data_IF_401174824707
#
_entry.id   IF_401174824707
#
_cell.length_a   1.000
_cell.length_b   1.000
_cell.length_c   1.000
_cell.angle_alpha   90.00
_cell.angle_beta   90.00
_cell.angle_gamma   90.00
#
_symmetry.space_group_name_H-M   'P 1'
#
loop_
_entity.id
_entity.type
_entity.pdbx_description
1 polymer ?
#
# COMPACT_ATOMS: atom_id res chain seq x y z
N UNK A 1 -6.62 21.77 -14.36
CA UNK A 1 -5.58 20.81 -13.44
C UNK A 1 -4.89 19.74 -13.69
N UNK A 2 -3.95 19.86 -13.78
CA UNK A 2 -2.83 18.97 -14.21
C UNK A 2 -2.96 17.90 -13.17
N UNK A 3 -3.00 17.00 -13.79
CA UNK A 3 -3.25 15.42 -13.47
C UNK A 3 -1.60 14.80 -13.13
N UNK A 4 -1.43 15.64 -12.42
CA UNK A 4 -0.17 14.95 -12.13
C UNK A 4 0.41 13.78 -11.58
N UNK A 5 0.05 13.10 -12.01
CA UNK A 5 -0.10 11.03 -11.96
C UNK A 5 1.55 11.11 -12.23
N UNK A 6 1.93 10.69 -11.30
CA UNK A 6 3.89 10.32 -11.31
C UNK A 6 3.48 8.59 -11.33
N UNK A 7 3.98 7.95 -12.50
CA UNK A 7 3.97 7.09 -12.83
C UNK A 7 5.72 6.79 -13.10
N UNK A 8 6.05 5.56 -12.68
CA UNK A 8 7.56 5.40 -13.17
C UNK A 8 7.72 4.67 -14.12
N UNK A 9 6.17 4.11 -14.88
CA UNK A 9 6.13 2.91 -16.34
C UNK A 9 6.12 1.50 -15.82
N UNK A 10 6.35 1.08 -14.49
CA UNK A 10 6.36 -0.36 -13.88
C UNK A 10 4.89 -0.62 -13.42
N UNK A 11 4.09 0.20 -13.50
CA UNK A 11 2.69 0.05 -12.97
C UNK A 11 2.13 -1.18 -13.35
N UNK A 12 1.39 -1.39 -15.19
CA UNK A 12 0.85 -2.66 -15.30
C UNK A 12 1.93 -3.98 -14.81
N UNK A 13 3.49 -3.73 -14.90
CA UNK A 13 3.55 -5.13 -14.10
C UNK A 13 3.31 -5.47 -12.70
N UNK A 14 3.42 -4.50 -12.12
CA UNK A 14 3.49 -4.60 -10.47
C UNK A 14 2.05 -4.94 -10.31
N UNK A 15 1.07 -4.47 -11.26
CA UNK A 15 -1.06 -5.04 -11.06
C UNK A 15 -0.17 -6.53 -11.41
N UNK A 16 0.08 -7.00 -12.76
CA UNK A 16 0.24 -8.24 -13.34
C UNK A 16 0.58 -9.32 -12.58
N UNK A 17 1.96 -8.68 -11.84
CA UNK A 17 2.12 -9.51 -10.51
C UNK A 17 1.68 -10.04 -9.73
N UNK A 18 1.14 -9.38 -8.45
CA UNK A 18 -0.06 -8.86 -7.61
C UNK A 18 -1.29 -9.71 -7.81
N UNK A 19 -1.80 -9.35 -8.68
CA UNK A 19 -2.36 -10.17 -9.33
C UNK A 19 -2.78 -12.13 -9.98
N UNK A 20 -1.33 -11.74 -10.32
CA UNK A 20 -1.02 -13.50 -10.15
C UNK A 20 -0.20 -14.19 -9.08
N UNK A 21 0.15 -13.12 -7.86
CA UNK A 21 0.58 -14.02 -6.63
C UNK A 21 -0.74 -14.93 -5.42
N UNK A 22 0.00 -15.83 -5.22
CA UNK A 22 -0.34 -16.37 -3.99
C UNK A 22 -0.20 -15.72 -2.46
N UNK A 23 1.03 -15.39 -2.87
CA UNK A 23 1.56 -15.12 -1.34
C UNK A 23 1.76 -12.77 -1.78
N UNK A 24 1.10 -12.35 -1.00
CA UNK A 24 0.74 -10.86 -1.55
C UNK A 24 1.67 -10.85 0.06
N UNK A 25 1.66 -10.96 1.34
CA UNK A 25 2.23 -10.69 2.27
C UNK A 25 3.25 -9.56 2.53
N UNK A 26 3.58 -8.83 3.43
CA UNK A 26 4.85 -7.79 3.15
C UNK A 26 6.41 -8.53 3.47
N UNK A 27 6.14 -10.20 3.62
CA UNK A 27 7.44 -10.52 3.58
C UNK A 27 7.17 -11.14 2.88
N UNK A 28 6.18 -11.44 1.42
CA UNK A 28 6.24 -12.44 0.39
C UNK A 28 7.92 -12.91 -0.18
N UNK A 29 8.25 -14.04 0.23
CA UNK A 29 9.32 -14.97 -1.01
C UNK A 29 9.10 -14.49 -2.37
N UNK A 30 8.21 -15.20 -2.62
CA UNK A 30 7.78 -14.79 -4.18
C UNK A 30 7.49 -13.78 -4.80
N UNK A 31 6.77 -12.71 -4.15
CA UNK A 31 6.84 -11.49 -4.60
C UNK A 31 8.57 -10.93 -4.63
N UNK A 32 9.05 -10.70 -3.97
CA UNK A 32 10.89 -10.45 -3.75
C UNK A 32 11.32 -11.71 -5.01
N UNK A 33 10.83 -12.46 -5.42
CA UNK A 33 11.29 -13.34 -6.38
C UNK A 33 11.60 -12.22 -7.97
N UNK A 34 10.55 -11.30 -8.00
CA UNK A 34 10.18 -10.48 -8.84
C UNK A 34 11.37 -8.97 -9.13
N UNK A 35 11.75 -9.09 -8.27
CA UNK A 35 12.91 -7.99 -8.20
C UNK A 35 13.58 -7.94 -9.36
N UNK A 36 13.75 -7.36 -10.34
CA UNK A 36 14.91 -7.01 -10.96
C UNK A 36 15.09 -5.82 -11.43
N UNK A 37 14.85 -4.54 -10.76
CA UNK A 37 15.19 -3.18 -10.73
C UNK A 37 14.48 -2.55 -10.03
N UNK A 38 15.20 -1.04 -10.06
CA UNK A 38 14.65 -0.49 -9.04
C UNK A 38 12.94 -0.20 -8.47
N UNK A 39 12.43 -0.31 -9.74
CA UNK A 39 10.79 -0.13 -9.07
C UNK A 39 10.52 -1.07 -8.66
N UNK A 40 10.92 -2.70 -8.95
CA UNK A 40 10.20 -3.94 -8.06
C UNK A 40 10.74 -4.10 -7.30
N UNK A 41 12.11 -3.51 -7.14
CA UNK A 41 13.04 -4.01 -5.21
C UNK A 41 11.67 -2.19 -4.99
N UNK A 42 11.39 -1.53 -5.40
CA UNK A 42 10.45 -0.53 -4.01
C UNK A 42 9.28 -0.88 -3.73
N UNK A 43 8.63 -1.81 -4.58
CA UNK A 43 7.54 -2.16 -5.01
C UNK A 43 7.12 -3.73 -4.21
N UNK A 44 8.05 -4.89 -3.83
CA UNK A 44 8.43 -5.72 -3.57
C UNK A 44 9.30 -6.06 -2.79
N UNK A 45 10.17 -5.04 -2.27
CA UNK A 45 11.37 -5.40 -1.46
C UNK A 45 10.72 -5.41 0.32
N UNK A 46 10.96 -6.40 0.60
CA UNK A 46 10.92 -7.05 2.23
C UNK A 46 11.18 -5.69 3.34
N UNK A 47 12.37 -4.93 3.00
CA UNK A 47 12.81 -4.43 3.52
C UNK A 47 12.11 -2.92 3.85
N UNK A 48 11.08 -2.69 2.74
CA UNK A 48 11.06 -1.05 2.65
C UNK A 48 9.71 -0.75 4.21
N UNK A 49 9.14 -1.93 5.03
CA UNK A 49 8.21 -1.34 5.63
C UNK A 49 9.33 -1.71 7.35
N UNK A 50 10.74 -1.92 7.34
CA UNK A 50 11.41 -1.93 8.51
C UNK A 50 11.09 -0.46 8.95
N UNK A 51 11.20 1.01 8.32
CA UNK A 51 11.19 2.19 9.01
C UNK A 51 9.78 2.41 10.32
N UNK A 52 8.77 1.00 9.97
CA UNK A 52 8.00 1.48 10.49
C UNK A 52 7.89 0.24 11.37
N UNK A 53 8.62 -0.52 12.13
CA UNK A 53 8.48 -1.60 12.92
C UNK A 53 8.58 -1.12 14.07
N UNK A 54 8.62 0.05 14.66
CA UNK A 54 9.13 1.12 15.74
C UNK A 54 7.48 1.51 15.80
N UNK A 55 7.11 1.85 15.39
CA UNK A 55 5.63 2.06 15.90
C UNK A 55 4.75 0.85 15.37
N UNK A 56 3.76 1.35 17.02
CA UNK A 56 3.31 0.20 17.72
C UNK A 56 2.04 0.15 17.26
N UNK A 57 1.66 -0.61 15.97
CA UNK A 57 -0.01 -0.89 15.70
C UNK A 57 -0.31 -2.19 15.87
N UNK A 58 -1.55 -2.06 15.95
CA UNK A 58 -2.29 -3.50 16.49
C UNK A 58 -4.01 -3.13 16.37
N UNK A 59 -4.69 -4.23 16.65
CA UNK A 59 -6.42 -3.85 17.38
C UNK A 59 -6.97 -2.75 17.77
N UNK A 60 -7.57 -1.82 16.77
CA UNK A 60 -7.89 -0.43 17.59
C UNK A 60 -7.05 0.85 16.96
N UNK A 61 -6.03 0.76 16.39
CA UNK A 61 -5.50 1.47 16.02
C UNK A 61 -5.86 1.68 14.68
N UNK A 62 -6.10 2.98 14.42
CA UNK A 62 -6.61 3.03 13.02
C UNK A 62 -5.64 4.20 12.54
N UNK A 63 -5.07 3.74 10.82
CA UNK A 63 -3.51 4.44 9.65
C UNK A 63 -4.37 4.74 8.84
N UNK A 64 -4.12 5.97 8.56
CA UNK A 64 -4.13 6.94 7.47
C UNK A 64 -2.51 6.72 6.15
N UNK A 65 -2.91 6.17 5.27
CA UNK A 65 -1.63 6.09 4.22
C UNK A 65 -1.96 6.77 3.40
N UNK A 66 -1.57 7.74 2.87
CA UNK A 66 -1.58 9.14 2.00
C UNK A 66 -0.85 8.88 0.96
N UNK A 67 -0.55 8.55 -0.17
CA UNK A 67 0.13 8.59 -1.40
C UNK A 67 0.63 6.51 -1.25
N UNK A 68 -0.53 5.91 -0.87
CA UNK A 68 -0.09 4.11 -0.69
C UNK A 68 0.39 3.84 -1.52
N UNK A 69 0.63 4.39 -2.68
CA UNK A 69 1.48 3.55 -4.33
C UNK A 69 0.63 2.06 -3.99
N UNK A 70 1.67 0.70 -4.14
CA UNK A 70 1.33 -0.32 -4.21
C UNK A 70 0.76 -1.11 -2.84
N UNK A 71 0.40 -0.51 -2.35
CA UNK A 71 -0.06 -0.51 -0.69
C UNK A 71 0.45 -1.35 0.12
N UNK A 72 2.15 -1.37 0.50
CA UNK A 72 3.23 -2.01 0.86
C UNK A 72 2.93 -1.78 2.60
N UNK A 73 2.89 -0.51 3.09
CA UNK A 73 2.61 -0.02 4.34
C UNK A 73 1.42 -0.37 4.89
N UNK A 74 0.47 -0.10 3.84
CA UNK A 74 -0.61 -0.12 4.25
C UNK A 74 -1.14 -1.76 4.67
N UNK A 75 -0.81 -2.75 3.79
CA UNK A 75 -0.12 -4.37 3.77
C UNK A 75 -0.16 -4.88 5.23
N UNK A 76 1.30 -4.42 5.24
CA UNK A 76 2.12 -4.53 6.69
C UNK A 76 1.45 -4.08 8.08
N UNK A 77 0.50 -2.46 7.99
CA UNK A 77 0.30 -2.01 8.94
C UNK A 77 -1.11 -3.27 9.46
N UNK A 78 -1.99 -3.56 8.28
CA UNK A 78 -3.05 -4.33 8.34
C UNK A 78 -2.38 -5.79 8.99
N UNK A 79 -1.62 -6.06 8.45
CA UNK A 79 -1.05 -7.26 9.13
C UNK A 79 -0.43 -7.16 10.92
N UNK A 80 -0.40 -6.21 10.92
CA UNK A 80 -0.51 -5.93 12.86
C UNK A 80 -1.49 -6.37 13.40
N UNK A 81 -2.83 -5.93 12.44
CA UNK A 81 -4.20 -5.83 13.23
C UNK A 81 -4.76 -4.37 13.13
N UNK A 82 -3.97 -3.56 12.71
CA UNK A 82 -4.89 -2.17 12.34
C UNK A 82 -5.75 -1.94 11.44
N UNK A 83 -6.77 -1.40 11.28
CA UNK A 83 -7.51 -0.40 10.71
C UNK A 83 -7.04 0.70 9.31
N UNK A 84 -6.66 0.30 8.50
CA UNK A 84 -6.34 1.36 6.97
C UNK A 84 -7.28 1.86 6.09
N UNK A 85 -7.16 3.09 6.69
CA UNK A 85 -7.42 4.06 4.89
C UNK A 85 -6.35 4.84 4.01
N UNK A 86 -6.29 3.47 2.92
CA UNK A 86 -5.31 4.09 2.20
C UNK A 86 -5.91 5.25 0.89
N UNK A 87 -5.01 6.33 0.83
CA UNK A 87 -5.54 7.17 -0.24
C UNK A 87 -4.50 7.02 -1.66
N UNK A 88 -4.73 6.91 -2.64
CA UNK A 88 -3.72 7.07 -3.76
C UNK A 88 -4.24 7.52 -5.31
N UNK A 89 -3.71 8.74 -5.64
CA UNK A 89 -3.60 9.30 -6.69
C UNK A 89 -3.91 8.50 -8.02
N UNK A 90 -3.14 7.44 -8.19
CA UNK A 90 -2.64 7.01 -9.67
C UNK A 90 -3.27 5.57 -9.90
N UNK A 91 -4.86 5.78 -10.89
CA UNK A 91 -5.64 4.13 -10.76
C UNK A 91 -4.83 3.14 -10.57
N UNK A 92 -3.92 2.67 -11.80
CA UNK A 92 -3.26 1.50 -11.82
C UNK A 92 -2.35 1.14 -10.67
N UNK A 93 -1.71 2.45 -9.49
CA UNK A 93 -1.62 2.08 -8.04
C UNK A 93 -2.41 1.83 -6.93
N UNK A 94 -4.03 2.44 -7.22
CA UNK A 94 -4.53 2.16 -6.31
C UNK A 94 -4.92 0.82 -6.76
N UNK A 95 -5.31 0.33 -7.64
CA UNK A 95 -5.64 -1.37 -8.08
C UNK A 95 -4.38 -2.13 -7.69
N UNK A 96 -3.55 -2.23 -7.48
CA UNK A 96 -2.15 -2.81 -7.07
C UNK A 96 -2.51 -2.52 -5.42
N UNK A 97 -2.73 -1.51 -4.74
CA UNK A 97 -2.93 -1.56 -3.80
C UNK A 97 -4.13 -2.59 -3.06
N UNK A 98 -5.66 -2.21 -3.47
CA UNK A 98 -6.51 -3.49 -3.27
C UNK A 98 -5.92 -4.75 -3.54
N UNK A 99 -5.37 -4.78 -5.00
CA UNK A 99 -4.60 -6.67 -4.96
C UNK A 99 -4.20 -7.14 -3.72
N UNK A 100 -3.37 -5.89 -2.87
CA UNK A 100 -2.25 -5.96 -2.35
C UNK A 100 -2.47 -6.48 -0.87
N UNK A 101 -3.95 -6.16 -0.40
CA UNK A 101 -4.53 -5.73 0.53
C UNK A 101 -6.00 -6.71 0.51
N UNK A 102 -5.95 -7.36 -0.45
CA UNK A 102 -7.22 -8.24 -0.29
C UNK A 102 -7.37 -9.15 0.90
N UNK A 103 -8.19 -9.05 1.47
CA UNK A 103 -8.76 -9.95 2.87
C UNK A 103 -8.10 -9.30 4.03
N UNK A 104 -8.24 -8.46 4.14
CA UNK A 104 -7.31 -7.53 5.14
C UNK A 104 -8.58 -6.10 5.54
N UNK A 105 -8.31 -5.64 6.96
CA UNK A 105 -8.68 -4.77 6.91
C UNK A 105 -8.64 -3.22 6.31
N UNK A 106 -8.51 -2.98 5.17
CA UNK A 106 -7.77 -1.71 4.53
C UNK A 106 -8.55 -1.22 3.64
N UNK A 107 -9.73 -0.25 3.28
CA UNK A 107 -9.86 0.39 2.70
C UNK A 107 -9.32 1.05 1.52
N UNK A 108 -9.14 1.42 0.35
CA UNK A 108 -8.18 1.99 -0.39
C UNK A 108 -9.24 2.91 -1.18
N UNK A 109 -8.58 4.45 -1.49
CA UNK A 109 -9.64 5.44 -2.01
C UNK A 109 -8.65 5.56 -3.46
N UNK A 110 -9.00 5.83 -4.60
CA UNK A 110 -8.32 6.12 -5.77
C UNK A 110 -8.83 7.66 -5.90
N UNK A 111 -8.01 8.66 -5.30
CA UNK A 111 -8.26 10.17 -5.50
C UNK A 111 -6.67 10.77 -4.27
N UNK A 112 -7.75 12.01 -3.82
CA UNK A 112 -6.61 12.79 -3.48
C UNK A 112 -7.21 12.93 -1.34
N UNK A 113 -6.28 12.79 -0.96
CA UNK A 113 -6.33 12.57 0.67
C UNK A 113 -7.40 14.08 1.25
N UNK A 114 -7.16 15.17 0.34
CA UNK A 114 -7.98 16.71 0.64
C UNK A 114 -9.59 16.20 0.51
N UNK A 115 -9.71 15.34 -0.21
CA UNK A 115 -11.26 14.61 -0.31
C UNK A 115 -12.09 13.63 0.36
N UNK A 116 -10.77 13.25 1.20
CA UNK A 116 -11.22 12.54 2.31
C UNK A 116 -12.05 12.97 3.54
N UNK A 117 -13.51 12.54 3.39
CA UNK A 117 -14.46 12.79 4.84
C UNK A 117 -14.13 11.36 5.73
N UNK A 118 -13.71 11.72 7.21
CA UNK A 118 -13.60 11.01 8.42
C UNK A 118 -13.59 11.58 9.79
N UNK A 119 -14.76 11.78 10.40
CA UNK A 119 -15.41 12.11 11.53
C UNK A 119 -14.71 11.10 12.54
N UNK A 120 -14.11 9.88 12.33
CA UNK A 120 -13.45 9.13 13.98
C UNK A 120 -11.62 9.97 13.95
N UNK A 121 -11.42 10.25 13.06
CA UNK A 121 -9.96 10.49 12.80
C UNK A 121 -9.10 9.29 12.53
N UNK A 122 -7.95 9.71 13.00
CA UNK A 122 -6.76 8.39 12.85
C UNK A 122 -6.02 8.83 13.76
N UNK A 123 -5.33 7.37 14.41
CA UNK A 123 -3.92 7.46 15.10
C UNK A 123 -2.46 7.45 14.83
N UNK A 124 -2.59 7.13 13.18
CA UNK A 124 -1.01 7.09 12.77
C UNK A 124 -1.36 7.97 11.33
N UNK A 125 -0.31 8.26 10.99
CA UNK A 125 -0.68 8.91 9.43
C UNK A 125 0.78 8.79 9.10
N UNK A 126 0.44 8.05 7.51
CA UNK A 126 2.09 7.46 6.67
C UNK A 126 1.77 8.13 5.37
N UNK A 127 2.99 8.99 4.87
CA UNK A 127 3.06 9.75 3.88
C UNK A 127 4.69 9.42 3.21
#
# INVERSE_FOLDING_TARGET
MSDRRWRDGSEDRIVSVLRAAGDRSSASDELAAHIDDWPTRYHFGRARTNLLHPIRLGPGVRVLDVGAGSGVNSRWAAEQGATVVAVEGDALRAEAAVLRCTGLDVDVSHGSATDLVDNDGFDVVLC
#
